data_IF_935777260107
#
_entry.id   IF_935777260107
#
_cell.length_a   1.000
_cell.length_b   1.000
_cell.length_c   1.000
_cell.angle_alpha   90.00
_cell.angle_beta   90.00
_cell.angle_gamma   90.00
#
_symmetry.space_group_name_H-M   'P 1'
#
loop_
_entity.id
_entity.type
_entity.pdbx_description
1 polymer ?
#
# COMPACT_ATOMS: atom_id res chain seq x y z
N UNK A 1 51.89 -16.30 -63.01
CA UNK A 1 51.16 -15.72 -62.43
C UNK A 1 50.56 -14.02 -63.04
N UNK A 2 49.19 -14.30 -62.62
CA UNK A 2 48.57 -13.35 -62.71
C UNK A 2 48.22 -12.71 -64.53
N UNK A 3 47.58 -12.81 -65.27
CA UNK A 3 46.93 -12.04 -66.11
C UNK A 3 45.69 -11.20 -66.39
N UNK A 4 45.72 -10.11 -66.76
CA UNK A 4 44.33 -9.29 -66.65
C UNK A 4 43.68 -9.36 -67.95
N UNK A 5 42.36 -8.83 -67.88
CA UNK A 5 41.95 -8.40 -68.72
C UNK A 5 41.05 -9.29 -70.18
N UNK A 6 39.94 -9.37 -69.99
CA UNK A 6 38.98 -8.09 -71.40
C UNK A 6 38.30 -10.11 -71.90
N UNK A 7 37.39 -8.41 -72.52
CA UNK A 7 36.71 -8.97 -73.58
C UNK A 7 35.31 -9.86 -74.38
N UNK A 8 34.01 -9.28 -74.60
CA UNK A 8 33.22 -10.00 -74.57
C UNK A 8 32.63 -10.88 -76.37
N UNK A 9 32.39 -11.78 -76.33
CA UNK A 9 32.05 -12.59 -77.58
C UNK A 9 30.55 -12.67 -77.83
N UNK A 10 29.93 -12.26 -79.07
CA UNK A 10 28.44 -12.59 -79.38
C UNK A 10 28.32 -13.96 -80.31
N UNK A 11 26.80 -13.76 -80.35
CA UNK A 11 26.24 -14.27 -81.07
C UNK A 11 26.47 -15.54 -81.68
N UNK A 12 25.81 -16.91 -81.82
CA UNK A 12 25.93 -18.03 -82.69
C UNK A 12 24.15 -18.54 -82.44
N UNK A 13 23.52 -18.51 -83.37
CA UNK A 13 22.16 -18.97 -83.49
C UNK A 13 22.17 -20.71 -83.79
N UNK A 14 20.96 -21.73 -83.47
CA UNK A 14 20.72 -22.21 -83.98
C UNK A 14 19.75 -23.41 -83.75
N UNK A 15 18.33 -23.58 -83.99
CA UNK A 15 17.74 -24.88 -84.22
C UNK A 15 17.28 -25.85 -82.98
N UNK A 16 16.26 -25.68 -82.78
CA UNK A 16 14.98 -26.63 -82.85
C UNK A 16 14.65 -28.11 -82.06
N UNK A 17 12.97 -27.93 -81.29
CA UNK A 17 13.31 -29.15 -81.27
C UNK A 17 13.25 -29.98 -79.38
N UNK A 18 12.47 -30.60 -79.31
CA UNK A 18 10.82 -29.80 -78.87
C UNK A 18 10.00 -29.94 -77.57
N UNK A 19 9.27 -29.28 -76.98
CA UNK A 19 7.98 -29.41 -76.18
C UNK A 19 8.02 -30.61 -75.18
N UNK A 20 7.95 -30.21 -74.03
CA UNK A 20 7.88 -30.90 -73.17
C UNK A 20 7.19 -29.90 -71.51
N UNK A 21 5.93 -31.02 -71.68
CA UNK A 21 4.48 -30.14 -70.54
C UNK A 21 5.21 -29.94 -69.36
N UNK A 22 5.12 -29.01 -68.89
CA UNK A 22 5.51 -28.71 -67.37
C UNK A 22 4.16 -27.57 -66.87
N UNK A 23 3.00 -28.11 -66.91
CA UNK A 23 2.04 -27.54 -66.13
C UNK A 23 2.54 -27.71 -64.51
N UNK A 24 3.04 -26.39 -64.14
CA UNK A 24 3.43 -26.35 -62.85
C UNK A 24 1.97 -25.67 -62.17
N UNK A 25 1.06 -26.49 -61.63
CA UNK A 25 0.15 -26.00 -60.98
C UNK A 25 0.21 -25.36 -59.38
N UNK A 26 0.16 -24.31 -59.67
CA UNK A 26 0.45 -23.32 -58.34
C UNK A 26 -0.56 -23.72 -56.99
N UNK A 27 -0.21 -24.68 -56.39
CA UNK A 27 -0.94 -24.39 -55.07
C UNK A 27 -1.29 -23.32 -55.04
N UNK A 28 -2.25 -22.91 -54.87
CA UNK A 28 -2.81 -21.60 -54.30
C UNK A 28 -2.96 -21.96 -52.30
N UNK A 29 -2.56 -21.38 -51.65
CA UNK A 29 -2.51 -21.70 -50.53
C UNK A 29 -3.70 -20.77 -50.16
N UNK A 30 -5.05 -21.75 -50.25
CA UNK A 30 -6.15 -20.82 -49.21
C UNK A 30 -5.86 -20.27 -47.98
N UNK A 31 -6.15 -19.12 -48.04
CA UNK A 31 -5.81 -18.29 -46.72
C UNK A 31 -7.08 -18.87 -45.45
N UNK A 32 -6.49 -19.21 -45.09
CA UNK A 32 -7.16 -19.95 -43.72
C UNK A 32 -7.98 -18.82 -42.81
N UNK A 33 -9.28 -18.34 -42.97
CA UNK A 33 -10.08 -17.54 -42.63
C UNK A 33 -9.99 -17.40 -41.48
N UNK A 34 -9.20 -16.35 -40.76
CA UNK A 34 -9.40 -15.66 -39.51
C UNK A 34 -10.75 -16.26 -38.77
N UNK A 35 -10.45 -17.25 -37.48
CA UNK A 35 -12.26 -17.77 -37.14
C UNK A 35 -12.42 -16.81 -36.52
N UNK A 36 -13.94 -16.08 -37.17
CA UNK A 36 -14.29 -14.79 -37.27
C UNK A 36 -14.93 -14.48 -35.41
N UNK A 37 -14.12 -14.69 -34.67
CA UNK A 37 -14.68 -14.39 -32.69
C UNK A 37 -15.74 -13.71 -33.07
N UNK A 38 -17.37 -13.89 -33.08
CA UNK A 38 -17.89 -12.67 -33.31
C UNK A 38 -17.29 -11.44 -32.35
N UNK A 39 -17.74 -10.02 -32.11
CA UNK A 39 -17.33 -9.20 -31.34
C UNK A 39 -17.82 -9.51 -30.62
N UNK A 40 -17.69 -9.08 -29.05
CA UNK A 40 -18.75 -8.96 -27.44
C UNK A 40 -19.48 -7.87 -28.25
N UNK A 41 -21.21 -8.54 -28.64
CA UNK A 41 -22.17 -7.46 -28.06
C UNK A 41 -22.46 -7.51 -26.75
N UNK A 42 -23.48 -6.51 -26.36
CA UNK A 42 -24.06 -6.23 -25.15
C UNK A 42 -22.58 -6.73 -23.87
N UNK A 43 -21.72 -5.77 -23.73
CA UNK A 43 -20.47 -6.33 -22.49
C UNK A 43 -20.88 -4.99 -21.69
N UNK A 44 -21.05 -4.41 -21.00
CA UNK A 44 -21.39 -3.93 -19.36
C UNK A 44 -19.89 -4.12 -18.69
N UNK A 45 -19.71 -2.77 -18.48
CA UNK A 45 -18.44 -2.75 -17.18
C UNK A 45 -19.39 -2.44 -16.13
N UNK A 46 -18.94 -2.66 -14.73
CA UNK A 46 -19.58 -2.40 -13.54
C UNK A 46 -18.55 -2.38 -12.69
N UNK A 47 -18.61 -1.49 -11.44
CA UNK A 47 -17.89 -1.53 -10.35
C UNK A 47 -18.68 -1.24 -9.28
N UNK A 48 -18.37 -2.01 -8.33
CA UNK A 48 -19.07 -2.05 -6.87
C UNK A 48 -17.95 -1.73 -5.89
N UNK A 49 -18.53 -1.17 -4.41
CA UNK A 49 -17.47 -0.58 -3.59
C UNK A 49 -18.44 -1.16 -2.40
N UNK A 50 -17.88 -1.80 -1.22
CA UNK A 50 -18.68 -1.91 0.06
C UNK A 50 -17.12 -1.48 1.00
N UNK A 51 -17.72 -0.48 2.03
CA UNK A 51 -16.80 -0.07 3.38
C UNK A 51 -17.43 -0.06 4.63
N UNK A 52 -16.53 -0.32 5.45
CA UNK A 52 -17.02 -0.75 7.16
C UNK A 52 -16.08 0.14 7.93
N UNK A 53 -16.79 1.15 8.82
CA UNK A 53 -15.84 1.33 9.87
C UNK A 53 -15.42 0.60 10.68
N UNK A 54 -14.39 0.35 11.03
CA UNK A 54 -13.84 -0.74 11.95
C UNK A 54 -13.30 -0.28 13.22
N UNK A 55 -13.32 -0.45 14.80
CA UNK A 55 -12.80 0.14 15.68
C UNK A 55 -11.12 -0.32 15.43
N UNK A 56 -10.11 0.42 15.90
CA UNK A 56 -8.93 0.74 15.82
C UNK A 56 -8.52 -0.35 17.49
N UNK A 57 -7.89 -1.24 17.45
CA UNK A 57 -7.63 -2.24 18.17
C UNK A 57 -6.24 -2.56 18.70
N UNK A 58 -5.02 -1.45 17.81
CA UNK A 58 -3.85 -1.23 18.48
C UNK A 58 -3.61 -0.17 19.10
N UNK A 59 -2.97 -0.02 20.11
CA UNK A 59 -2.20 1.62 20.63
C UNK A 59 -0.57 1.66 20.28
N UNK A 60 -0.41 2.98 19.90
CA UNK A 60 1.17 2.81 19.04
C UNK A 60 1.27 4.16 20.02
N UNK A 61 2.47 4.34 21.07
CA UNK A 61 2.93 5.12 22.08
C UNK A 61 4.52 5.53 21.63
N UNK A 62 4.94 6.30 21.06
CA UNK A 62 6.28 6.88 21.02
C UNK A 62 6.77 7.73 22.19
N UNK A 63 7.57 7.30 22.86
CA UNK A 63 8.13 7.77 23.76
C UNK A 63 9.50 8.72 23.23
N UNK A 64 10.41 9.52 23.59
CA UNK A 64 11.50 10.51 23.48
C UNK A 64 12.59 10.88 24.62
N UNK A 65 13.75 10.74 24.64
CA UNK A 65 14.25 11.76 25.38
C UNK A 65 15.53 11.99 24.13
N UNK A 66 16.04 13.89 24.38
CA UNK A 66 16.52 14.45 23.93
C UNK A 66 17.35 15.05 24.99
N UNK A 67 18.59 15.41 24.33
CA UNK A 67 19.55 16.43 25.34
C UNK A 67 20.35 16.78 24.28
N UNK A 68 21.48 17.72 24.99
CA UNK A 68 22.62 18.21 24.32
C UNK A 68 23.69 18.08 24.98
N UNK A 69 24.83 18.26 24.63
CA UNK A 69 26.17 17.91 24.92
C UNK A 69 27.46 18.70 24.35
N UNK A 70 28.40 18.90 25.00
CA UNK A 70 29.79 19.23 23.89
C UNK A 70 30.61 18.20 22.99
N UNK A 71 30.30 16.54 23.79
CA UNK A 71 30.98 15.85 23.10
C UNK A 71 30.19 15.30 22.73
N UNK A 72 29.67 14.38 21.06
CA UNK A 72 28.58 13.88 20.23
C UNK A 72 28.74 12.08 21.05
N UNK A 73 30.25 11.86 21.63
CA UNK A 73 30.44 10.24 22.08
C UNK A 73 29.65 9.78 23.24
N UNK A 74 30.07 10.87 24.29
CA UNK A 74 29.43 11.23 25.50
C UNK A 74 27.71 11.26 25.66
N UNK A 75 26.93 12.20 24.04
CA UNK A 75 25.75 12.22 24.54
C UNK A 75 24.97 10.96 23.74
N UNK A 76 26.07 10.02 22.79
CA UNK A 76 25.13 9.14 22.31
C UNK A 76 25.09 7.86 23.42
N UNK A 77 26.25 8.15 24.01
CA UNK A 77 26.24 6.85 25.56
C UNK A 77 24.76 7.04 26.19
N UNK A 78 24.64 8.24 26.61
CA UNK A 78 23.89 8.64 27.84
C UNK A 78 22.32 8.56 26.82
N UNK A 79 22.15 8.64 25.57
CA UNK A 79 20.57 8.38 24.52
C UNK A 79 20.43 7.28 24.53
N UNK A 80 21.67 5.95 24.16
CA UNK A 80 21.67 4.48 24.46
C UNK A 80 20.85 4.24 25.96
N UNK A 81 21.69 4.47 26.76
CA UNK A 81 21.04 4.53 28.31
C UNK A 81 20.22 4.94 29.05
N UNK A 82 19.24 5.95 28.18
CA UNK A 82 17.75 6.20 28.60
C UNK A 82 17.05 4.72 27.94
N UNK A 83 17.63 4.71 26.82
CA UNK A 83 16.30 4.21 25.65
C UNK A 83 16.55 2.45 26.45
N UNK A 84 17.83 2.00 26.36
CA UNK A 84 18.31 0.53 27.38
C UNK A 84 17.31 0.50 28.71
N UNK A 85 17.43 1.88 29.32
CA UNK A 85 16.83 1.74 30.80
C UNK A 85 14.97 1.39 30.26
N UNK A 86 14.41 2.60 29.32
CA UNK A 86 13.23 2.40 29.11
C UNK A 86 12.81 0.76 28.55
N UNK A 87 13.44 0.34 27.22
CA UNK A 87 13.43 -1.12 26.71
C UNK A 87 13.11 -2.01 27.81
N UNK A 88 13.93 -2.11 28.83
CA UNK A 88 14.07 -2.98 30.27
C UNK A 88 13.08 -3.07 30.82
N UNK A 89 12.64 -1.66 31.21
CA UNK A 89 11.45 -1.69 31.83
C UNK A 89 10.43 -1.95 31.25
N UNK A 90 10.03 -1.62 29.81
CA UNK A 90 9.08 -2.37 28.89
C UNK A 90 8.51 -3.62 29.37
N UNK A 91 9.87 -4.21 29.18
CA UNK A 91 10.58 -5.91 28.91
C UNK A 91 9.65 -6.53 29.80
N UNK A 92 9.35 -6.11 31.49
CA UNK A 92 8.77 -6.31 32.36
C UNK A 92 7.33 -6.63 31.86
N UNK A 93 6.26 -6.06 31.07
CA UNK A 93 4.70 -5.62 30.74
C UNK A 93 4.48 -6.70 30.02
N UNK A 94 3.42 -7.80 30.23
CA UNK A 94 2.94 -8.37 29.64
C UNK A 94 1.61 -7.50 28.76
N UNK A 95 1.86 -8.32 27.39
CA UNK A 95 0.75 -7.66 26.70
C UNK A 95 1.28 -6.06 25.53
N UNK A 96 2.56 -5.80 26.14
CA UNK A 96 3.07 -4.14 25.41
C UNK A 96 4.71 -5.03 24.54
N UNK A 97 4.31 -4.67 23.48
CA UNK A 97 6.01 -5.19 22.76
C UNK A 97 6.73 -3.38 22.47
N UNK A 98 8.07 -3.43 23.09
CA UNK A 98 8.97 -2.38 22.90
C UNK A 98 9.94 -2.40 21.96
N UNK A 99 10.11 -1.44 21.31
CA UNK A 99 11.47 -1.33 20.81
C UNK A 99 12.00 -0.07 20.28
N UNK A 100 13.30 -0.04 19.69
CA UNK A 100 13.67 1.61 19.49
C UNK A 100 13.34 2.03 18.21
N UNK A 101 12.78 2.78 18.70
CA UNK A 101 12.13 4.01 17.62
C UNK A 101 13.53 4.96 16.68
N UNK A 102 13.29 6.19 16.38
CA UNK A 102 14.53 7.36 15.95
C UNK A 102 15.23 7.67 16.94
N UNK A 103 16.73 7.63 16.33
CA UNK A 103 17.51 7.59 16.79
C UNK A 103 18.17 8.85 15.92
N UNK A 104 19.04 10.40 16.48
CA UNK A 104 19.94 10.74 15.71
C UNK A 104 20.66 11.65 16.47
N UNK A 105 21.87 12.04 16.51
CA UNK A 105 22.69 12.95 16.88
C UNK A 105 23.20 14.27 15.81
N UNK A 106 23.27 15.37 15.95
CA UNK A 106 23.30 16.63 15.10
C UNK A 106 24.57 17.79 15.64
N UNK A 107 25.46 18.53 15.39
CA UNK A 107 25.99 19.20 15.00
C UNK A 107 25.08 20.76 15.70
N UNK A 108 25.20 21.26 16.64
CA UNK A 108 24.09 22.66 16.70
C UNK A 108 25.62 23.20 16.71
N UNK A 109 24.82 24.89 15.86
CA UNK A 109 26.39 25.64 15.37
C UNK A 109 25.95 27.15 16.37
N UNK A 110 27.21 27.85 16.84
CA UNK A 110 26.63 29.40 17.11
C UNK A 110 26.18 30.25 15.84
N UNK A 111 26.35 31.31 16.41
CA UNK A 111 26.03 32.17 15.02
C UNK A 111 27.67 32.67 14.57
N UNK A 112 28.48 32.00 14.55
CA UNK A 112 29.45 31.92 13.47
C UNK A 112 29.72 30.76 12.55
N UNK A 113 28.85 29.94 12.68
CA UNK A 113 28.64 28.88 12.27
C UNK A 113 29.84 28.00 12.76
N UNK A 114 30.49 27.86 13.90
CA UNK A 114 31.17 26.65 14.38
C UNK A 114 30.49 26.12 15.26
N UNK A 115 30.61 24.54 15.63
CA UNK A 115 30.16 23.51 15.95
C UNK A 115 30.16 23.96 17.90
N UNK A 116 28.85 24.21 18.22
CA UNK A 116 29.26 24.83 19.72
C UNK A 116 28.61 23.65 20.60
N UNK A 117 27.53 22.85 20.27
CA UNK A 117 27.08 21.86 20.86
C UNK A 117 26.38 20.27 20.08
N UNK A 118 26.29 19.44 19.97
CA UNK A 118 25.95 18.77 19.87
C UNK A 118 24.39 18.24 20.65
N UNK A 119 23.10 18.03 19.72
CA UNK A 119 22.05 17.89 19.85
C UNK A 119 21.49 16.66 19.64
N UNK A 120 20.67 15.28 20.55
CA UNK A 120 20.33 14.23 20.10
C UNK A 120 19.21 14.04 20.87
N UNK A 121 18.46 12.94 19.55
CA UNK A 121 16.97 12.26 20.18
C UNK A 121 16.90 11.04 19.82
N UNK A 122 16.88 10.23 21.02
CA UNK A 122 16.17 8.84 20.92
C UNK A 122 14.90 8.51 21.08
N UNK A 123 14.35 7.77 20.23
CA UNK A 123 13.01 7.13 20.81
C UNK A 123 12.89 5.83 21.32
N UNK A 124 11.74 5.49 22.22
CA UNK A 124 11.54 4.48 22.20
C UNK A 124 9.91 4.11 21.65
N UNK A 125 9.37 3.04 20.84
CA UNK A 125 8.00 2.97 20.59
C UNK A 125 7.39 1.94 21.27
N UNK A 126 6.41 2.02 22.08
CA UNK A 126 5.23 0.88 22.57
C UNK A 126 4.13 0.65 21.67
N UNK A 127 3.80 -0.96 21.32
CA UNK A 127 2.72 -1.21 20.84
C UNK A 127 1.81 -2.88 21.57
N UNK A 128 0.49 -2.34 21.87
CA UNK A 128 -0.03 -2.92 22.13
C UNK A 128 -1.56 -3.26 22.28
N UNK A 129 -3.08 -4.29 22.11
CA UNK A 129 -3.68 -4.12 22.10
C UNK A 129 -4.46 -3.73 23.47
N UNK A 130 -3.51 -3.35 24.61
CA UNK A 130 -4.23 -3.66 25.72
C UNK A 130 -3.79 -2.07 26.02
N UNK A 131 -4.76 -0.87 26.06
CA UNK A 131 -4.36 0.58 25.75
C UNK A 131 -3.97 0.84 27.51
N UNK A 132 -4.80 0.03 28.62
CA UNK A 132 -4.77 0.24 29.73
C UNK A 132 -2.88 -0.13 30.19
N UNK A 133 -2.56 -1.08 29.77
CA UNK A 133 -1.03 -1.64 30.07
C UNK A 133 -0.37 -0.60 29.54
N UNK A 134 -0.74 -0.24 28.21
CA UNK A 134 0.65 0.91 27.78
C UNK A 134 0.35 2.33 28.06
N UNK A 135 -0.76 2.38 28.61
CA UNK A 135 -1.09 3.73 28.83
C UNK A 135 -0.35 3.92 30.37
N UNK A 136 -0.33 2.90 30.63
CA UNK A 136 0.30 2.59 32.28
C UNK A 136 1.36 2.42 32.41
N UNK A 137 1.79 1.86 31.42
CA UNK A 137 3.95 1.69 31.21
C UNK A 137 4.26 3.28 30.55
N UNK A 138 3.44 3.65 29.85
CA UNK A 138 4.06 5.02 29.36
C UNK A 138 3.98 5.93 30.53
N UNK A 139 3.03 5.77 31.28
CA UNK A 139 2.90 7.17 32.71
C UNK A 139 3.87 6.63 33.55
N UNK A 140 4.93 4.90 33.77
CA UNK A 140 5.96 5.08 34.24
C UNK A 140 7.08 5.05 33.45
N UNK A 141 7.15 5.58 32.66
CA UNK A 141 8.16 5.48 31.95
C UNK A 141 8.42 6.95 31.89
N UNK A 142 7.60 7.99 32.13
CA UNK A 142 7.64 9.24 32.35
C UNK A 142 9.00 10.14 32.77
N UNK A 143 9.54 9.85 33.61
CA UNK A 143 10.59 9.65 34.52
C UNK A 143 12.26 9.65 33.70
N UNK A 144 11.84 9.17 32.17
CA UNK A 144 13.38 8.07 32.10
C UNK A 144 13.06 8.98 30.12
N UNK A 145 11.66 9.10 29.62
CA UNK A 145 11.45 9.63 28.24
C UNK A 145 9.68 10.15 28.38
N UNK A 146 9.62 11.14 27.29
CA UNK A 146 8.55 12.14 27.23
C UNK A 146 8.21 10.95 26.49
N UNK A 147 6.64 11.52 26.44
CA UNK A 147 5.31 11.22 25.33
C UNK A 147 5.61 11.90 24.32
N UNK A 148 6.15 11.73 22.68
CA UNK A 148 5.77 12.58 21.87
C UNK A 148 4.28 12.15 21.36
N UNK A 149 4.17 11.11 20.93
CA UNK A 149 2.78 11.03 19.70
C UNK A 149 2.30 9.76 20.82
N UNK A 150 0.81 9.76 20.31
CA UNK A 150 0.00 8.71 20.80
C UNK A 150 -0.78 8.49 19.37
N UNK A 151 -0.73 7.31 18.59
CA UNK A 151 -1.35 6.49 17.89
C UNK A 151 -2.14 5.40 18.14
N UNK A 152 -3.08 5.76 17.07
CA UNK A 152 -4.37 3.92 17.20
C UNK A 152 -4.17 3.65 15.52
N UNK A 153 -4.34 2.00 15.69
CA UNK A 153 -4.48 1.01 14.56
C UNK A 153 -5.41 0.17 14.84
N UNK A 154 -5.30 -0.35 13.43
CA UNK A 154 -5.81 -1.34 13.21
C UNK A 154 -5.28 -2.66 12.55
N UNK A 155 -5.53 -3.39 13.35
CA UNK A 155 -4.62 -4.70 13.49
C UNK A 155 -4.73 -5.47 12.08
N UNK A 156 -3.74 -5.96 11.61
CA UNK A 156 -3.49 -6.98 10.56
C UNK A 156 -4.43 -7.97 10.11
N UNK A 157 -4.98 -8.43 11.62
CA UNK A 157 -5.91 -9.55 11.74
C UNK A 157 -7.22 -9.02 11.57
N UNK A 158 -7.40 -8.46 12.37
CA UNK A 158 -9.00 -7.08 12.11
C UNK A 158 -9.05 -6.72 10.70
N UNK A 159 -8.13 -6.37 9.87
CA UNK A 159 -8.42 -5.71 8.55
C UNK A 159 -8.43 -6.71 7.78
N UNK A 160 -7.89 -7.99 7.83
CA UNK A 160 -7.97 -8.79 6.77
C UNK A 160 -10.07 -9.57 7.27
N UNK A 161 -10.08 -9.71 8.68
CA UNK A 161 -11.42 -9.99 8.76
C UNK A 161 -12.49 -8.99 7.98
N UNK A 162 -12.09 -7.66 8.52
CA UNK A 162 -12.84 -6.91 7.63
C UNK A 162 -12.76 -7.24 6.34
N UNK A 163 -11.97 -7.04 5.14
CA UNK A 163 -11.73 -7.03 4.07
C UNK A 163 -12.26 -8.18 3.55
N UNK A 164 -12.36 -9.88 4.42
CA UNK A 164 -13.03 -10.84 3.93
C UNK A 164 -14.86 -10.60 3.92
N UNK A 165 -15.13 -9.78 5.03
CA UNK A 165 -16.82 -9.74 4.82
C UNK A 165 -16.97 -8.75 4.19
N UNK A 166 -16.20 -7.68 3.64
CA UNK A 166 -16.82 -6.34 2.67
C UNK A 166 -16.61 -7.04 1.33
N UNK A 167 -15.81 -8.02 1.14
CA UNK A 167 -15.40 -8.67 0.14
C UNK A 167 -17.19 -9.11 -0.84
N UNK A 168 -17.67 -10.27 0.35
CA UNK A 168 -18.81 -10.94 -0.12
C UNK A 168 -20.22 -9.90 -0.26
N UNK A 169 -19.86 -8.76 0.40
CA UNK A 169 -20.84 -7.76 0.06
C UNK A 169 -20.75 -6.84 -1.52
N UNK A 170 -19.27 -6.43 -1.31
CA UNK A 170 -18.82 -6.07 -2.76
C UNK A 170 -19.59 -6.98 -3.68
N UNK A 171 -19.12 -8.20 -3.59
CA UNK A 171 -19.56 -9.38 -4.88
C UNK A 171 -21.22 -9.23 -4.96
N UNK A 172 -22.10 -9.60 -3.74
CA UNK A 172 -23.00 -9.60 -3.96
C UNK A 172 -23.33 -8.22 -4.28
N UNK A 173 -23.10 -6.87 -4.01
CA UNK A 173 -23.78 -5.42 -4.59
C UNK A 173 -23.21 -5.71 -6.27
N UNK A 174 -22.37 -6.46 -6.51
CA UNK A 174 -21.93 -6.44 -8.35
C UNK A 174 -23.00 -7.07 -8.90
N UNK A 175 -23.34 -8.48 -8.30
CA UNK A 175 -24.49 -9.22 -9.12
C UNK A 175 -25.27 -9.02 -8.98
N UNK A 176 -26.05 -7.89 -7.83
CA UNK A 176 -27.06 -7.15 -7.72
C UNK A 176 -27.87 -5.86 -8.66
N UNK A 177 -26.24 -5.36 -9.14
CA UNK A 177 -26.22 -4.37 -10.16
C UNK A 177 -26.08 -4.82 -11.36
N UNK A 178 -25.17 -5.76 -11.68
CA UNK A 178 -25.27 -6.22 -13.34
C UNK A 178 -26.58 -7.05 -13.38
N UNK A 179 -28.02 -8.02 -12.29
CA UNK A 179 -28.81 -7.95 -12.76
C UNK A 179 -29.97 -7.03 -13.18
N UNK A 180 -29.56 -5.68 -12.41
CA UNK A 180 -30.81 -4.51 -12.54
C UNK A 180 -30.30 -4.02 -13.82
N UNK A 181 -28.70 -4.31 -14.13
CA UNK A 181 -29.05 -3.21 -15.61
C UNK A 181 -29.19 -4.25 -16.89
N UNK A 182 -28.87 -5.28 -17.06
CA UNK A 182 -29.01 -6.55 -17.75
C UNK A 182 -30.83 -6.60 -17.85
N UNK A 183 -31.79 -6.03 -16.70
CA UNK A 183 -32.92 -5.89 -17.01
C UNK A 183 -33.59 -4.88 -17.47
N UNK A 184 -32.73 -4.09 -17.07
CA UNK A 184 -33.23 -2.84 -17.74
C UNK A 184 -32.58 -2.33 -19.14
N UNK A 185 -31.78 -2.96 -19.96
CA UNK A 185 -31.49 -3.38 -21.12
C UNK A 185 -32.50 -4.16 -21.87
N UNK A 186 -33.06 -4.63 -21.42
CA UNK A 186 -34.27 -5.83 -21.77
C UNK A 186 -33.41 -7.10 -22.53
N UNK A 187 -32.45 -7.97 -21.27
CA UNK A 187 -31.73 -8.91 -21.53
C UNK A 187 -32.63 -9.81 -20.86
N UNK A 188 -32.67 -11.15 -20.52
CA UNK A 188 -32.82 -12.24 -19.76
C UNK A 188 -32.12 -12.62 -18.82
N UNK A 189 -30.23 -12.35 -19.28
CA UNK A 189 -29.42 -13.33 -18.14
C UNK A 189 -28.41 -12.25 -18.41
N UNK A 190 -27.12 -12.91 -17.96
CA UNK A 190 -25.90 -12.30 -18.30
C UNK A 190 -24.92 -13.44 -17.79
N UNK A 191 -23.86 -13.36 -18.25
CA UNK A 191 -22.86 -14.11 -17.57
C UNK A 191 -20.95 -13.42 -17.41
N UNK A 192 -20.94 -13.18 -16.24
CA UNK A 192 -19.91 -12.36 -15.82
C UNK A 192 -18.32 -13.15 -16.22
N UNK A 193 -17.86 -11.94 -17.17
CA UNK A 193 -16.58 -12.79 -17.80
C UNK A 193 -15.28 -12.12 -17.08
N UNK A 194 -14.95 -10.53 -16.90
CA UNK A 194 -13.77 -10.69 -16.14
C UNK A 194 -13.62 -9.99 -14.98
N UNK A 195 -13.59 -10.06 -13.63
CA UNK A 195 -13.51 -9.86 -12.32
C UNK A 195 -12.72 -9.18 -12.03
N UNK A 196 -11.99 -8.17 -11.59
CA UNK A 196 -10.72 -7.53 -10.39
C UNK A 196 -11.06 -7.64 -9.22
N UNK A 197 -11.60 -8.23 -8.09
CA UNK A 197 -11.36 -7.69 -6.87
C UNK A 197 -10.22 -7.53 -6.46
N UNK A 198 -10.16 -5.86 -5.79
CA UNK A 198 -9.24 -4.82 -5.36
C UNK A 198 -9.55 -4.89 -4.00
N UNK A 199 -8.97 -4.94 -2.97
CA UNK A 199 -8.52 -4.60 -1.62
C UNK A 199 -8.53 -3.01 -1.89
N UNK A 200 -9.09 -1.94 -1.82
CA UNK A 200 -8.64 -0.77 -1.66
C UNK A 200 -8.10 -0.42 -0.70
N UNK A 201 -6.45 -0.46 -0.61
CA UNK A 201 -5.33 0.14 0.54
C UNK A 201 -5.58 1.77 0.37
N UNK A 202 -7.07 2.15 0.73
CA UNK A 202 -6.53 3.61 1.09
C UNK A 202 -7.47 3.68 2.69
N UNK A 203 -6.82 3.52 3.50
CA UNK A 203 -6.09 4.23 4.78
C UNK A 203 -6.28 5.29 4.07
N UNK A 204 -7.23 5.96 4.28
CA UNK A 204 -7.12 7.99 3.66
C UNK A 204 -7.34 7.98 4.97
N UNK A 205 -6.01 9.06 5.58
CA UNK A 205 -7.02 9.36 6.86
C UNK A 205 -7.60 10.42 6.43
N UNK A 206 -8.98 10.19 6.77
CA UNK A 206 -9.83 11.75 6.93
C UNK A 206 -9.48 12.64 8.01
N UNK A 207 -8.67 13.94 7.28
CA UNK A 207 -8.54 15.10 8.79
C UNK A 207 -10.17 15.19 9.27
N UNK A 208 -10.11 14.94 10.72
CA UNK A 208 -11.20 15.09 11.46
C UNK A 208 -11.05 16.85 11.57
N UNK A 209 -12.24 17.56 11.13
CA UNK A 209 -12.42 18.95 11.65
C UNK A 209 -13.28 18.89 12.74
N UNK A 210 -12.11 19.00 13.72
CA UNK A 210 -12.21 19.35 15.29
C UNK A 210 -12.83 20.19 15.41
N UNK A 211 -14.28 20.23 15.72
CA UNK A 211 -15.48 21.11 16.12
C UNK A 211 -14.91 22.31 17.14
N UNK A 212 -14.29 22.99 17.15
CA UNK A 212 -13.80 24.09 18.00
C UNK A 212 -15.02 24.38 18.63
N UNK A 213 -15.35 23.46 19.80
CA UNK A 213 -15.96 24.00 20.66
C UNK A 213 -14.78 24.52 21.49
N UNK A 214 -14.85 26.39 21.62
CA UNK A 214 -13.89 27.11 22.71
C UNK A 214 -14.43 26.66 23.98
N UNK A 215 -13.80 25.98 24.94
CA UNK A 215 -13.90 26.15 25.87
C UNK A 215 -12.82 26.46 27.15
N UNK A 216 -12.63 27.83 27.27
CA UNK A 216 -11.22 28.56 27.89
C UNK A 216 -10.85 27.33 29.46
N UNK A 217 -10.18 27.13 29.65
CA UNK A 217 -9.71 27.18 31.28
C UNK A 217 -8.11 26.36 32.03
N UNK A 218 -7.69 27.41 32.58
CA UNK A 218 -6.20 26.93 33.47
C UNK A 218 -6.25 26.04 34.23
N UNK A 219 -5.32 25.34 33.83
CA UNK A 219 -4.01 25.07 35.26
C UNK A 219 -4.63 23.30 35.71
N UNK A 220 -3.52 22.50 35.13
CA UNK A 220 -2.73 21.83 36.51
C UNK A 220 -3.27 20.66 37.26
N UNK A 221 -2.71 19.43 36.16
CA UNK A 221 -2.25 18.51 37.88
C UNK A 221 -2.31 16.50 36.37
N UNK A 222 -0.90 16.64 36.74
CA UNK A 222 -0.72 15.12 35.82
C UNK A 222 -1.43 13.98 36.64
N UNK A 223 -1.96 12.89 35.65
CA UNK A 223 -2.33 11.53 36.68
C UNK A 223 -3.77 11.11 36.03
N UNK A 224 -4.41 11.26 35.42
CA UNK A 224 -5.31 9.91 34.84
C UNK A 224 -5.27 9.37 34.05
N UNK A 225 -5.60 8.10 33.70
CA UNK A 225 -5.05 7.39 32.59
C UNK A 225 -6.21 8.03 31.84
N UNK A 226 -5.03 8.43 30.49
CA UNK A 226 -5.92 8.97 29.41
C UNK A 226 -6.66 7.96 28.92
N UNK A 227 -8.27 8.12 28.61
CA UNK A 227 -9.73 7.57 28.18
C UNK A 227 -9.17 7.58 26.88
N UNK A 228 -7.92 6.60 26.30
CA UNK A 228 -8.03 7.07 25.10
C UNK A 228 -9.10 5.53 24.40
N UNK A 229 -10.18 5.99 24.11
CA UNK A 229 -10.92 5.22 22.73
C UNK A 229 -10.58 5.55 21.60
N UNK A 230 -9.68 4.38 21.09
CA UNK A 230 -9.26 4.42 19.87
C UNK A 230 -10.34 4.27 18.48
N UNK A 231 -9.74 5.35 17.54
CA UNK A 231 -10.46 5.88 16.55
C UNK A 231 -11.28 4.51 15.88
N UNK A 232 -12.14 4.95 15.14
CA UNK A 232 -12.58 3.72 13.08
C UNK A 232 -11.83 4.24 12.42
N UNK A 233 -10.92 3.07 12.61
CA UNK A 233 -10.77 3.10 10.64
C UNK A 233 -11.42 2.56 9.55
N UNK A 234 -11.94 3.13 8.19
CA UNK A 234 -12.51 2.96 7.41
C UNK A 234 -12.15 1.92 6.30
N UNK A 235 -12.61 0.40 6.16
CA UNK A 235 -12.10 -0.27 5.47
C UNK A 235 -12.62 -0.68 4.38
N UNK A 236 -12.06 -0.60 2.92
CA UNK A 236 -12.93 -0.52 1.38
C UNK A 236 -12.65 -1.97 0.76
N UNK A 237 -13.38 -2.61 -0.17
CA UNK A 237 -13.02 -3.33 -1.01
C UNK A 237 -13.61 -2.93 -2.60
N UNK A 238 -13.38 -3.09 -3.47
CA UNK A 238 -13.81 -2.34 -4.85
C UNK A 238 -13.88 -3.67 -5.50
N UNK A 239 -14.85 -4.05 -6.50
CA UNK A 239 -14.99 -5.09 -6.91
C UNK A 239 -15.24 -4.51 -8.41
N UNK A 240 -14.57 -4.65 -9.67
CA UNK A 240 -14.74 -4.02 -10.82
C UNK A 240 -14.76 -5.06 -11.92
N UNK A 241 -15.59 -5.54 -12.55
CA UNK A 241 -15.71 -6.32 -13.71
C UNK A 241 -16.66 -5.65 -15.27
N UNK A 242 -16.51 -6.72 -15.67
CA UNK A 242 -16.92 -7.12 -17.13
C UNK A 242 -18.23 -8.52 -17.16
N UNK A 243 -19.38 -7.63 -17.47
CA UNK A 243 -20.90 -8.39 -17.68
C UNK A 243 -20.83 -8.34 -19.34
N UNK A 244 -21.47 -9.92 -19.77
CA UNK A 244 -21.61 -9.65 -21.02
C UNK A 244 -23.31 -10.59 -20.85
N UNK A 245 -24.30 -9.35 -21.37
CA UNK A 245 -25.83 -9.60 -21.41
C UNK A 245 -26.32 -10.41 -22.68
N UNK A 246 -27.42 -11.34 -22.22
CA UNK A 246 -27.86 -12.41 -22.70
C UNK A 246 -29.41 -12.48 -22.91
#
# INVERSE_FOLDING_TARGET
MTKKSALALSLALAAAVPVALTLASTTAHAQTANPHFPEPAGVLSLSSQASADVPQDIIHITLFYEQQAKDPGSLTAQLNQRADAALSQAKGVSGVTAHTGAFSVYPSTDRDGKISAWRGRTEVALESRDFAAASKLAGQLSNLMQVANVEFSLSPEAQRAAEQKLTTEAIKSFRARADEAAKAFGYSSYTIRDVNVGGGRNVQPYPRMMAMAAAPMDSAKMSAPIAVEGGKATVSVTVNGSVQMK
#
